data_IF_153076701258
#
_entry.id   IF_153076701258
#
_cell.length_a   1.000
_cell.length_b   1.000
_cell.length_c   1.000
_cell.angle_alpha   90.00
_cell.angle_beta   90.00
_cell.angle_gamma   90.00
#
_symmetry.space_group_name_H-M   'P 1'
#
loop_
_entity.id
_entity.type
_entity.pdbx_description
1 polymer ?
#
# COMPACT_ATOMS: atom_id res chain seq x y z
N UNK A 1 48.15 -3.24 72.24
CA UNK A 1 49.32 -2.49 71.14
C UNK A 1 48.96 -3.33 69.94
N UNK A 2 49.30 -2.26 69.11
CA UNK A 2 49.50 -2.78 68.07
C UNK A 2 48.66 -2.83 66.87
N UNK A 3 48.20 -1.55 66.04
CA UNK A 3 47.26 -1.84 64.47
C UNK A 3 47.62 -2.18 63.40
N UNK A 4 47.59 -3.51 62.53
CA UNK A 4 48.36 -2.78 61.34
C UNK A 4 46.67 -2.64 60.25
N UNK A 5 46.34 -1.72 59.62
CA UNK A 5 45.54 -1.98 58.58
C UNK A 5 46.25 -2.75 57.13
N UNK A 6 45.25 -3.26 56.56
CA UNK A 6 45.63 -3.85 55.22
C UNK A 6 44.33 -3.21 54.65
N UNK A 7 44.62 -2.40 53.22
CA UNK A 7 44.32 -1.85 52.23
C UNK A 7 43.47 -3.44 51.20
N UNK A 8 42.42 -3.35 50.57
CA UNK A 8 42.02 -4.38 49.62
C UNK A 8 42.08 -3.37 48.29
N UNK A 9 42.90 -3.77 47.31
CA UNK A 9 43.10 -3.02 46.01
C UNK A 9 41.96 -4.07 45.22
N UNK A 10 41.18 -3.12 44.34
CA UNK A 10 40.10 -4.06 43.47
C UNK A 10 40.79 -4.51 42.91
N UNK A 11 40.50 -5.82 41.81
CA UNK A 11 40.13 -6.11 40.55
C UNK A 11 39.20 -6.42 40.13
N UNK A 12 39.40 -5.76 38.45
CA UNK A 12 37.98 -5.49 37.83
C UNK A 12 38.10 -7.15 36.79
N UNK A 13 36.49 -7.63 37.34
CA UNK A 13 36.35 -9.15 37.16
C UNK A 13 35.96 -8.62 35.69
N UNK A 14 36.31 -9.07 34.92
CA UNK A 14 35.76 -9.51 33.44
C UNK A 14 34.77 -10.70 33.29
N UNK A 15 33.31 -10.30 32.76
CA UNK A 15 32.23 -11.37 32.58
C UNK A 15 31.97 -11.40 31.60
N UNK A 16 32.82 -12.42 30.35
CA UNK A 16 32.44 -12.52 29.02
C UNK A 16 30.86 -12.99 29.57
N UNK A 17 29.96 -12.77 28.48
CA UNK A 17 28.71 -13.63 28.41
C UNK A 17 28.53 -14.17 26.73
N UNK A 18 28.87 -15.10 26.27
CA UNK A 18 28.65 -16.08 25.42
C UNK A 18 27.42 -15.65 24.66
N UNK A 19 27.92 -15.29 23.53
CA UNK A 19 26.89 -15.26 21.90
C UNK A 19 26.53 -16.27 22.20
N UNK A 20 25.48 -17.33 21.85
CA UNK A 20 25.04 -18.40 21.05
C UNK A 20 24.25 -18.03 20.40
N UNK A 21 24.71 -18.22 18.84
CA UNK A 21 24.09 -17.91 17.34
C UNK A 21 23.20 -19.22 17.21
N UNK A 22 21.92 -18.70 17.73
CA UNK A 22 21.20 -19.33 16.75
C UNK A 22 19.96 -19.22 15.51
N UNK A 23 20.52 -19.78 14.95
CA UNK A 23 20.44 -19.18 13.04
C UNK A 23 18.69 -19.72 12.98
N UNK A 24 18.01 -19.02 12.90
CA UNK A 24 16.57 -18.96 12.33
C UNK A 24 16.87 -19.76 11.21
N UNK A 25 16.90 -20.48 10.18
CA UNK A 25 16.36 -20.97 8.97
C UNK A 25 15.08 -20.40 8.54
N UNK A 26 14.90 -19.30 7.73
CA UNK A 26 13.72 -19.00 6.54
C UNK A 26 13.46 -20.29 5.63
N UNK A 27 13.12 -21.02 5.61
CA UNK A 27 12.78 -22.21 4.47
C UNK A 27 11.99 -21.08 3.46
N UNK A 28 11.93 -21.52 2.11
CA UNK A 28 10.87 -20.42 1.54
C UNK A 28 10.07 -21.65 1.59
N UNK A 29 8.96 -21.41 1.38
CA UNK A 29 7.58 -22.25 1.29
C UNK A 29 7.32 -22.55 -0.27
N UNK A 30 8.03 -23.43 -1.13
CA UNK A 30 7.57 -24.27 -2.37
C UNK A 30 5.79 -25.02 -2.27
N UNK A 31 5.04 -24.35 -2.75
CA UNK A 31 3.98 -25.14 -2.74
C UNK A 31 3.93 -26.22 -3.62
N UNK A 32 3.45 -27.15 -3.22
CA UNK A 32 3.42 -28.20 -4.50
C UNK A 32 1.74 -28.17 -5.22
N UNK A 33 2.10 -28.01 -6.40
CA UNK A 33 1.13 -28.40 -7.71
C UNK A 33 0.21 -29.57 -7.33
N UNK A 34 -1.21 -29.31 -7.12
CA UNK A 34 -2.00 -30.55 -7.62
C UNK A 34 -2.98 -30.07 -8.96
N UNK A 35 -3.21 -30.45 -10.01
CA UNK A 35 -4.00 -29.77 -10.74
C UNK A 35 -5.64 -30.40 -10.58
N UNK A 36 -6.52 -29.41 -10.40
CA UNK A 36 -7.82 -30.03 -10.64
C UNK A 36 -8.39 -29.25 -11.89
N UNK A 37 -9.10 -30.30 -12.67
CA UNK A 37 -9.60 -30.35 -13.97
C UNK A 37 -10.71 -29.27 -14.30
N UNK A 38 -10.97 -29.21 -15.71
CA UNK A 38 -12.33 -28.52 -16.00
C UNK A 38 -13.67 -28.77 -15.37
N UNK A 39 -14.02 -27.45 -15.37
CA UNK A 39 -15.29 -27.46 -15.50
C UNK A 39 -16.29 -26.23 -16.39
N UNK A 40 -17.21 -27.10 -16.95
CA UNK A 40 -18.22 -26.55 -18.35
C UNK A 40 -18.93 -24.85 -17.76
N UNK A 41 -18.90 -24.66 -18.98
CA UNK A 41 -20.05 -23.14 -18.98
C UNK A 41 -21.54 -22.98 -18.70
N UNK A 42 -21.72 -22.45 -18.30
CA UNK A 42 -23.13 -21.87 -17.86
C UNK A 42 -24.02 -21.58 -19.10
N UNK A 43 -25.59 -22.05 -19.09
CA UNK A 43 -25.87 -21.28 -20.17
C UNK A 43 -26.96 -20.25 -19.47
N UNK A 44 -27.21 -19.26 -20.54
CA UNK A 44 -27.92 -17.96 -20.34
C UNK A 44 -29.57 -18.17 -19.88
N UNK A 45 -30.09 -17.68 -19.07
CA UNK A 45 -31.31 -17.48 -18.35
C UNK A 45 -31.95 -16.08 -19.15
N UNK A 46 -33.23 -16.98 -19.67
CA UNK A 46 -34.57 -16.54 -20.58
C UNK A 46 -35.59 -15.69 -19.54
N UNK A 47 -35.93 -14.44 -19.75
CA UNK A 47 -37.09 -14.49 -18.20
C UNK A 47 -38.15 -14.33 -19.44
N UNK A 48 -39.42 -14.45 -19.02
CA UNK A 48 -40.52 -14.63 -19.37
C UNK A 48 -41.38 -13.10 -19.94
N UNK A 49 -42.00 -13.29 -21.22
CA UNK A 49 -43.12 -12.72 -22.19
C UNK A 49 -44.39 -11.91 -20.96
N UNK A 50 -44.58 -10.53 -21.42
CA UNK A 50 -45.64 -10.15 -20.80
C UNK A 50 -46.73 -9.46 -22.69
N UNK A 51 -48.17 -9.83 -21.87
CA UNK A 51 -48.92 -9.64 -23.02
C UNK A 51 -49.38 -7.94 -23.22
N UNK A 52 -49.65 -7.98 -24.39
CA UNK A 52 -50.60 -6.55 -25.15
C UNK A 52 -51.03 -5.70 -23.94
N UNK A 53 -50.86 -4.20 -24.55
CA UNK A 53 -52.00 -3.45 -24.45
C UNK A 53 -51.98 -2.02 -25.81
N UNK A 54 -53.15 -1.96 -26.62
CA UNK A 54 -53.40 -1.02 -27.88
C UNK A 54 -53.08 0.06 -27.21
N UNK A 55 -52.47 1.02 -28.11
CA UNK A 55 -52.88 2.30 -28.20
C UNK A 55 -52.20 3.10 -29.72
N UNK A 56 -52.78 3.52 -29.91
CA UNK A 56 -53.18 3.84 -31.49
C UNK A 56 -52.25 5.29 -31.47
N UNK A 57 -51.10 5.63 -31.96
CA UNK A 57 -50.62 7.13 -32.52
C UNK A 57 -50.26 7.34 -34.12
N UNK A 58 -50.17 7.85 -35.18
CA UNK A 58 -49.64 7.74 -36.84
C UNK A 58 -48.48 8.85 -36.13
N UNK A 59 -47.96 8.53 -37.49
CA UNK A 59 -46.33 9.52 -37.98
C UNK A 59 -45.46 8.95 -39.09
N UNK A 60 -45.96 8.62 -40.37
CA UNK A 60 -45.16 9.11 -41.62
C UNK A 60 -43.93 8.49 -41.74
N UNK A 61 -43.72 7.74 -42.84
CA UNK A 61 -42.68 6.99 -43.70
C UNK A 61 -42.33 8.36 -44.06
N UNK A 62 -40.89 8.00 -44.11
CA UNK A 62 -40.15 8.54 -45.60
C UNK A 62 -38.80 8.07 -45.56
N UNK A 63 -38.30 7.05 -46.41
CA UNK A 63 -37.41 6.29 -46.80
C UNK A 63 -36.63 6.87 -47.79
N UNK A 64 -35.63 7.66 -48.30
CA UNK A 64 -34.66 7.41 -49.41
C UNK A 64 -33.40 6.82 -49.62
N UNK A 65 -33.63 5.98 -50.69
CA UNK A 65 -32.07 5.28 -50.71
C UNK A 65 -31.38 6.13 -52.16
N UNK A 66 -29.81 6.03 -51.33
CA UNK A 66 -29.26 6.63 -52.78
C UNK A 66 -27.80 6.13 -52.88
N UNK A 67 -27.74 4.97 -53.51
CA UNK A 67 -26.59 4.37 -54.51
C UNK A 67 -25.04 4.76 -53.86
N UNK A 68 -24.23 3.33 -53.91
CA UNK A 68 -23.12 3.06 -53.82
C UNK A 68 -22.65 3.87 -55.13
N UNK A 69 -21.09 4.73 -54.71
CA UNK A 69 -19.83 5.46 -55.54
C UNK A 69 -18.84 4.26 -54.89
N UNK A 70 -18.62 3.46 -55.39
CA UNK A 70 -17.09 2.94 -55.76
C UNK A 70 -15.80 3.74 -55.99
N UNK A 71 -15.28 4.27 -55.40
CA UNK A 71 -13.65 4.89 -55.07
C UNK A 71 -12.53 4.26 -55.06
N UNK A 72 -11.87 3.26 -55.44
CA UNK A 72 -11.07 2.95 -55.24
C UNK A 72 -9.89 3.73 -54.85
N UNK A 73 -9.02 3.83 -53.88
CA UNK A 73 -8.62 4.26 -52.81
C UNK A 73 -7.42 3.41 -52.52
N UNK A 74 -6.43 3.23 -53.39
CA UNK A 74 -5.45 2.55 -52.76
C UNK A 74 -4.64 2.56 -51.24
N UNK A 75 -4.05 1.37 -50.63
CA UNK A 75 -3.42 1.38 -49.47
C UNK A 75 -2.23 2.16 -49.43
N UNK A 76 -2.65 3.04 -48.69
CA UNK A 76 -1.15 4.19 -47.55
C UNK A 76 -1.57 3.26 -46.50
N UNK A 77 -0.48 2.69 -46.45
CA UNK A 77 0.44 2.39 -44.95
C UNK A 77 0.63 3.40 -44.69
N UNK A 78 -0.26 3.91 -43.65
CA UNK A 78 0.19 4.65 -43.29
C UNK A 78 1.36 4.64 -41.75
N UNK A 79 2.61 4.94 -42.22
CA UNK A 79 3.55 4.64 -40.84
C UNK A 79 2.90 4.99 -39.48
N UNK A 80 2.40 4.52 -38.59
CA UNK A 80 2.06 5.04 -37.19
C UNK A 80 3.16 6.30 -36.83
N UNK A 81 2.47 7.58 -36.79
CA UNK A 81 4.06 8.48 -36.26
C UNK A 81 4.73 7.78 -35.15
N UNK A 82 5.87 7.40 -35.09
CA UNK A 82 6.93 7.08 -34.78
C UNK A 82 7.10 7.74 -33.03
N UNK A 83 6.31 7.02 -32.13
CA UNK A 83 5.84 7.03 -31.08
C UNK A 83 7.23 8.04 -30.03
N UNK A 84 6.75 9.19 -29.87
CA UNK A 84 7.98 9.47 -28.82
C UNK A 84 8.45 8.80 -27.96
N UNK A 85 9.56 8.41 -27.92
CA UNK A 85 10.20 7.00 -26.94
C UNK A 85 10.07 8.15 -25.48
N UNK A 86 9.12 6.86 -25.01
CA UNK A 86 8.93 7.30 -23.78
C UNK A 86 10.51 7.07 -22.96
N UNK A 87 11.00 8.17 -22.06
CA UNK A 87 12.51 8.15 -22.13
C UNK A 87 13.10 7.62 -20.68
N UNK A 88 11.93 6.84 -20.16
CA UNK A 88 11.99 6.74 -18.92
C UNK A 88 11.05 5.48 -18.12
N UNK A 89 11.03 4.90 -17.36
CA UNK A 89 10.44 4.30 -16.55
C UNK A 89 10.21 4.61 -14.63
N UNK A 90 9.38 5.19 -14.57
CA UNK A 90 8.14 6.11 -12.99
C UNK A 90 7.64 4.66 -12.32
N UNK A 91 7.76 4.48 -11.32
CA UNK A 91 7.65 3.51 -10.64
C UNK A 91 6.99 4.21 -9.47
N UNK A 92 5.61 4.22 -8.82
CA UNK A 92 5.29 4.78 -7.75
C UNK A 92 4.88 3.91 -6.43
N UNK A 93 5.67 4.25 -5.09
CA UNK A 93 4.60 3.49 -4.22
C UNK A 93 3.10 3.74 -4.51
N UNK A 94 2.09 4.04 -3.44
CA UNK A 94 0.72 4.05 -3.17
C UNK A 94 0.51 4.57 -2.05
N UNK A 95 0.73 3.89 -1.12
CA UNK A 95 0.39 4.42 0.55
C UNK A 95 1.58 5.26 0.80
N UNK A 96 1.26 6.47 1.07
CA UNK A 96 2.55 7.57 1.69
C UNK A 96 3.58 8.14 0.09
N UNK A 97 3.16 7.48 -0.58
CA UNK A 97 3.53 8.64 -2.05
C UNK A 97 2.49 9.26 -2.64
N UNK A 98 1.44 8.39 -3.27
CA UNK A 98 0.57 9.00 -3.87
C UNK A 98 -0.73 9.21 -2.99
N UNK A 99 -0.87 8.68 -1.92
CA UNK A 99 -2.21 8.46 -1.34
C UNK A 99 -1.52 8.53 0.38
N UNK A 100 -1.98 9.87 0.81
CA UNK A 100 -2.31 9.70 2.83
C UNK A 100 -3.75 8.97 3.05
N UNK A 101 -3.58 7.33 2.96
CA UNK A 101 -4.37 6.76 3.42
C UNK A 101 -4.38 5.89 5.19
N UNK A 102 -3.67 7.03 5.71
CA UNK A 102 -3.82 6.85 7.18
C UNK A 102 -5.20 7.01 7.80
N UNK A 103 -6.20 7.86 7.19
CA UNK A 103 -7.05 7.95 7.80
C UNK A 103 -8.60 6.71 7.63
N UNK A 104 -8.44 6.50 6.05
CA UNK A 104 -9.02 5.09 5.80
C UNK A 104 -8.91 4.27 6.18
N UNK A 105 -7.37 3.83 6.26
CA UNK A 105 -6.79 2.44 6.59
C UNK A 105 -7.03 2.45 8.08
N UNK A 106 -7.41 3.39 9.63
CA UNK A 106 -7.79 3.58 10.67
C UNK A 106 -9.05 3.28 11.03
N UNK A 107 -9.98 3.64 9.81
CA UNK A 107 -12.10 3.52 10.12
C UNK A 107 -11.63 2.30 9.48
N UNK A 108 -11.03 1.69 8.50
CA UNK A 108 -11.26 0.47 7.81
C UNK A 108 -10.78 -1.03 9.66
N UNK A 109 -9.41 -0.25 10.03
CA UNK A 109 -9.36 -1.04 10.48
C UNK A 109 -10.15 -1.08 12.31
N UNK A 110 -10.57 0.06 12.57
CA UNK A 110 -11.84 0.11 13.73
C UNK A 110 -13.03 -1.43 13.01
N UNK A 111 -13.52 -1.14 12.13
CA UNK A 111 -14.55 -2.11 11.32
C UNK A 111 -13.98 -3.22 11.22
N UNK A 112 -13.04 -3.36 11.19
CA UNK A 112 -12.29 -4.70 10.73
C UNK A 112 -11.90 -5.61 12.75
N UNK A 113 -11.73 -5.03 13.35
CA UNK A 113 -11.63 -5.33 14.91
C UNK A 113 -13.07 -5.80 15.13
N UNK A 114 -13.86 -4.96 15.12
CA UNK A 114 -15.83 -5.26 14.95
C UNK A 114 -16.20 -6.29 14.54
N UNK A 115 -15.62 -6.31 13.34
CA UNK A 115 -16.33 -7.34 12.56
C UNK A 115 -15.53 -8.88 12.97
N UNK A 116 -14.59 -8.80 13.39
CA UNK A 116 -13.87 -9.87 14.15
C UNK A 116 -14.35 -10.32 15.44
N UNK A 117 -15.14 -9.55 16.44
CA UNK A 117 -15.31 -9.42 17.50
C UNK A 117 -14.04 -9.60 18.30
N UNK A 118 -12.83 -9.23 18.07
CA UNK A 118 -11.77 -9.63 18.67
C UNK A 118 -11.63 -8.29 20.40
N UNK A 119 -12.64 -7.47 20.47
CA UNK A 119 -11.89 -6.72 21.34
C UNK A 119 -12.78 -7.01 22.39
N UNK A 120 -12.20 -6.88 23.54
CA UNK A 120 -12.64 -7.54 25.15
C UNK A 120 -13.70 -6.01 25.25
N UNK A 121 -14.74 -6.54 26.52
CA UNK A 121 -14.95 -5.75 27.11
C UNK A 121 -14.78 -4.06 26.93
N UNK A 122 -13.91 -4.39 28.12
CA UNK A 122 -13.02 -2.72 27.99
C UNK A 122 -12.58 -1.54 26.93
N UNK A 123 -12.12 -2.88 25.79
CA UNK A 123 -11.93 -1.97 24.46
C UNK A 123 -12.59 -1.71 23.55
N UNK A 124 -13.86 -2.43 24.29
CA UNK A 124 -15.44 -2.15 23.18
C UNK A 124 -15.81 -0.97 24.12
N UNK A 125 -15.80 -0.83 25.49
CA UNK A 125 -16.32 0.95 26.20
C UNK A 125 -15.74 1.55 25.58
N UNK A 126 -14.33 1.41 25.17
CA UNK A 126 -13.75 2.71 24.96
C UNK A 126 -14.35 3.95 23.75
N UNK A 127 -14.70 2.61 23.20
CA UNK A 127 -15.24 2.77 21.72
C UNK A 127 -16.88 3.32 21.54
N UNK A 128 -17.77 2.65 22.92
CA UNK A 128 -19.06 3.01 22.89
C UNK A 128 -19.85 4.13 22.61
N UNK A 129 -20.62 3.87 21.53
CA UNK A 129 -21.44 5.42 21.03
C UNK A 129 -20.50 5.92 19.73
N UNK A 130 -19.19 5.20 19.40
CA UNK A 130 -18.66 5.74 18.10
C UNK A 130 -18.76 5.13 16.92
N UNK A 131 -19.42 5.45 15.94
CA UNK A 131 -19.27 4.95 14.69
C UNK A 131 -17.82 5.01 13.60
N UNK A 132 -16.83 6.15 14.03
CA UNK A 132 -15.92 6.48 13.78
C UNK A 132 -14.38 6.26 14.66
N UNK A 133 -13.30 5.61 14.32
CA UNK A 133 -12.79 5.93 15.39
C UNK A 133 -12.04 7.89 16.38
N UNK A 134 -12.09 7.47 17.44
CA UNK A 134 -12.49 8.59 18.41
C UNK A 134 -10.83 9.66 17.44
N UNK A 135 -10.63 10.96 17.82
CA UNK A 135 -9.35 11.44 17.29
C UNK A 135 -8.19 11.49 18.04
N UNK A 136 -8.27 11.11 19.05
CA UNK A 136 -6.85 10.60 19.91
C UNK A 136 -6.36 9.21 19.01
N UNK A 137 -7.45 8.31 18.37
CA UNK A 137 -6.80 7.08 17.78
C UNK A 137 -6.30 7.54 16.81
N UNK A 138 -6.62 8.08 15.59
CA UNK A 138 -6.72 8.71 14.29
C UNK A 138 -5.31 9.66 14.70
N UNK A 139 -5.07 10.46 15.58
CA UNK A 139 -3.44 10.73 16.37
C UNK A 139 -2.66 9.84 15.92
N UNK A 140 -2.97 8.77 17.18
CA UNK A 140 -2.00 7.84 17.73
C UNK A 140 -1.43 6.78 16.34
N UNK A 141 -2.31 6.46 15.90
CA UNK A 141 -2.10 5.64 14.70
C UNK A 141 -1.52 6.59 13.38
N UNK A 142 -1.49 7.66 13.50
CA UNK A 142 -0.48 8.34 12.55
C UNK A 142 0.50 8.47 13.06
N UNK A 143 1.05 9.02 14.14
CA UNK A 143 2.25 8.53 15.12
C UNK A 143 2.73 7.69 14.43
N UNK A 144 2.25 6.42 14.54
CA UNK A 144 3.01 5.03 14.81
C UNK A 144 2.79 3.78 13.02
N UNK A 145 2.33 4.90 12.22
CA UNK A 145 2.21 4.71 10.89
C UNK A 145 3.81 4.59 9.92
N UNK A 146 4.64 4.94 10.27
CA UNK A 146 6.40 4.80 10.03
C UNK A 146 6.40 3.27 10.43
N UNK A 147 6.27 3.07 11.43
CA UNK A 147 6.86 1.94 11.63
C UNK A 147 5.82 0.88 11.38
N UNK A 148 4.92 0.69 10.43
CA UNK A 148 3.75 -0.44 10.04
C UNK A 148 4.33 -0.48 8.90
N UNK A 149 4.26 -2.08 8.37
CA UNK A 149 4.97 -2.25 6.91
C UNK A 149 4.29 -2.69 6.04
N UNK A 150 2.93 -3.54 6.55
CA UNK A 150 2.36 -4.04 5.89
C UNK A 150 0.49 -3.87 6.65
N UNK A 151 -0.19 -3.42 5.30
CA UNK A 151 -1.40 -2.81 5.83
C UNK A 151 -1.77 -3.14 6.65
N UNK A 152 -2.11 -5.14 6.64
CA UNK A 152 -2.91 -5.93 7.24
C UNK A 152 -2.96 -5.68 8.88
N UNK A 153 -1.59 -5.21 9.19
CA UNK A 153 -1.07 -4.95 10.43
C UNK A 153 -1.66 -3.96 11.32
N UNK A 154 -2.74 -3.17 10.49
CA UNK A 154 -3.08 -1.76 10.78
C UNK A 154 -4.40 -1.83 11.92
N UNK A 155 -5.11 -3.08 11.56
CA UNK A 155 -6.19 -3.63 12.59
C UNK A 155 -5.20 -3.77 13.71
N UNK A 156 -4.52 -4.91 13.90
CA UNK A 156 -3.76 -5.47 15.06
C UNK A 156 -3.48 -4.19 15.91
N UNK A 157 -2.87 -2.80 15.32
CA UNK A 157 -1.98 -2.05 15.82
C UNK A 157 -3.29 -0.89 16.67
N UNK A 158 -4.14 -0.42 16.30
CA UNK A 158 -5.52 -0.11 16.58
C UNK A 158 -5.76 -0.62 17.53
N UNK A 159 -5.68 -2.14 17.92
CA UNK A 159 -6.08 -2.92 19.08
C UNK A 159 -4.96 -2.40 20.29
N UNK A 160 -4.05 -2.62 19.98
CA UNK A 160 -2.48 -2.51 20.40
C UNK A 160 -2.68 -1.18 21.18
N UNK A 161 -3.16 -0.25 20.71
CA UNK A 161 -3.71 1.07 20.98
C UNK A 161 -4.87 1.25 22.05
N UNK A 162 -5.41 0.90 21.97
CA UNK A 162 -7.26 0.60 22.43
C UNK A 162 -6.57 -0.13 24.02
N UNK A 163 -6.22 -1.30 23.58
CA UNK A 163 -5.19 -2.30 25.46
C UNK A 163 -4.29 -1.03 26.19
N UNK A 164 -3.84 -0.20 25.41
CA UNK A 164 -2.70 0.67 25.99
C UNK A 164 -3.47 1.81 27.03
N UNK A 165 -4.91 2.01 26.14
CA UNK A 165 -5.47 3.00 26.92
C UNK A 165 -6.79 2.29 27.79
N UNK A 166 -6.83 1.18 27.81
CA UNK A 166 -7.57 0.63 29.19
C UNK A 166 -6.73 0.57 30.45
N UNK A 167 -5.32 0.45 30.50
CA UNK A 167 -4.23 0.59 31.43
C UNK A 167 -4.15 1.77 31.90
N UNK A 168 -4.71 2.87 31.41
CA UNK A 168 -4.41 4.62 31.84
C UNK A 168 -6.09 4.80 32.91
N UNK A 169 -6.43 4.33 33.88
CA UNK A 169 -7.28 4.90 34.43
C UNK A 169 -6.71 6.00 35.30
N UNK A 170 -7.61 7.01 35.32
CA UNK A 170 -7.41 7.97 36.18
C UNK A 170 -6.78 9.62 35.81
N UNK A 171 -6.87 10.07 34.23
CA UNK A 171 -6.76 11.29 33.96
C UNK A 171 -5.01 11.95 34.08
N UNK A 172 -4.25 11.43 34.49
CA UNK A 172 -2.78 10.96 34.80
C UNK A 172 -2.63 9.94 33.56
N UNK A 173 -1.55 10.31 33.28
CA UNK A 173 -0.64 9.49 32.12
C UNK A 173 -0.06 7.91 33.55
N UNK A 174 -0.92 7.39 33.60
CA UNK A 174 -0.27 5.95 34.05
C UNK A 174 0.77 5.87 32.89
N UNK A 175 2.44 5.00 33.20
CA UNK A 175 3.50 4.79 32.33
C UNK A 175 2.82 3.74 31.34
N UNK A 176 1.75 4.34 30.76
CA UNK A 176 1.73 3.96 29.76
C UNK A 176 2.53 4.24 28.35
N UNK A 177 2.88 2.90 27.86
CA UNK A 177 3.72 2.13 26.80
C UNK A 177 3.51 3.60 25.63
N UNK A 178 4.78 4.36 25.67
CA UNK A 178 4.61 5.79 24.73
C UNK A 178 4.16 5.24 23.20
N UNK A 179 4.39 6.07 22.25
CA UNK A 179 4.24 6.07 20.86
C UNK A 179 5.96 5.14 20.43
N UNK A 180 6.73 5.71 21.19
CA UNK A 180 7.85 5.33 20.65
C UNK A 180 8.76 3.60 21.57
N UNK A 181 7.74 3.69 22.30
CA UNK A 181 8.02 1.84 22.41
C UNK A 181 6.91 1.15 21.71
N UNK A 182 5.99 1.47 21.90
CA UNK A 182 5.02 0.52 20.20
C UNK A 182 5.88 0.43 18.78
N UNK A 183 6.42 1.71 18.83
CA UNK A 183 7.31 1.81 17.61
C UNK A 183 8.42 0.26 17.90
N UNK A 184 9.31 0.85 18.99
CA UNK A 184 10.36 -0.60 19.37
C UNK A 184 9.75 -1.77 19.73
N UNK A 185 8.51 -2.12 19.72
CA UNK A 185 8.63 -3.70 20.23
C UNK A 185 7.67 -3.95 19.05
N UNK A 186 7.00 -3.39 18.36
CA UNK A 186 6.18 -3.49 16.93
C UNK A 186 6.40 -4.94 16.80
N UNK A 187 7.43 -5.90 16.48
CA UNK A 187 6.87 -7.27 15.84
C UNK A 187 6.73 -8.14 17.14
N UNK A 188 6.98 -7.68 18.51
CA UNK A 188 6.20 -8.46 19.52
C UNK A 188 5.29 -8.69 19.88
N UNK A 189 4.37 -7.04 19.87
CA UNK A 189 2.93 -6.59 19.54
C UNK A 189 2.01 -7.45 18.79
N UNK A 190 2.70 -7.21 17.18
CA UNK A 190 2.04 -7.92 16.40
C UNK A 190 1.78 -9.52 16.57
N UNK A 191 2.75 -10.30 16.85
CA UNK A 191 3.05 -11.49 16.96
C UNK A 191 1.95 -11.78 18.47
N UNK A 192 2.47 -11.07 19.51
CA UNK A 192 1.58 -11.74 20.77
C UNK A 192 0.08 -11.28 20.74
N UNK A 193 -0.41 -10.35 19.90
CA UNK A 193 -2.34 -9.87 19.41
C UNK A 193 -2.50 -10.98 18.53
N UNK A 194 -2.01 -11.41 17.74
CA UNK A 194 -2.33 -12.04 16.61
C UNK A 194 -2.68 -13.53 17.29
N UNK A 195 -1.46 -13.76 17.96
CA UNK A 195 -1.77 -15.15 19.70
C UNK A 195 -3.04 -15.36 19.77
N UNK A 196 -3.10 -13.69 20.62
CA UNK A 196 -4.55 -13.70 21.74
C UNK A 196 -5.50 -14.25 21.20
N UNK A 197 -5.59 -13.44 19.58
CA UNK A 197 -6.47 -13.69 18.75
C UNK A 197 -6.67 -14.83 18.36
N UNK A 198 -5.78 -15.79 18.31
CA UNK A 198 -5.78 -17.25 17.37
C UNK A 198 -6.05 -16.33 15.69
N UNK A 199 -4.87 -16.12 15.09
CA UNK A 199 -5.51 -15.42 14.20
C UNK A 199 -4.01 -15.55 12.97
N UNK A 200 -3.97 -15.66 12.23
CA UNK A 200 -2.86 -15.52 11.15
C UNK A 200 -2.94 -13.89 10.43
N UNK A 201 -1.64 -13.83 9.85
CA UNK A 201 -1.26 -12.65 8.57
C UNK A 201 -2.61 -12.64 7.98
N UNK A 202 -2.96 -14.36 6.98
CA UNK A 202 -3.49 -14.42 6.23
C UNK A 202 -5.26 -14.00 6.44
N UNK A 203 -5.50 -14.53 7.73
CA UNK A 203 -7.00 -13.95 8.71
C UNK A 203 -7.17 -12.66 8.56
N UNK A 204 -5.96 -12.06 8.85
CA UNK A 204 -6.34 -10.55 8.69
C UNK A 204 -6.14 -9.43 7.09
N UNK A 205 -5.52 -10.34 6.50
CA UNK A 205 -5.12 -9.97 4.93
C UNK A 205 -6.76 -10.04 4.56
N UNK A 206 -7.53 -11.69 4.53
CA UNK A 206 -8.88 -11.11 4.37
C UNK A 206 -9.79 -10.49 5.03
N UNK A 207 -9.86 -10.57 6.49
CA UNK A 207 -10.79 -9.78 6.95
C UNK A 207 -10.73 -8.29 6.48
N UNK A 208 -9.10 -7.78 6.42
CA UNK A 208 -9.37 -6.29 6.29
C UNK A 208 -9.80 -5.95 5.26
N UNK A 209 -9.29 -6.81 4.14
CA UNK A 209 -9.66 -6.56 2.55
C UNK A 209 -11.00 -6.24 2.84
N UNK A 210 -12.14 -7.27 3.11
CA UNK A 210 -13.50 -7.47 3.09
C UNK A 210 -14.20 -6.74 3.56
N UNK A 211 -13.87 -5.96 4.63
CA UNK A 211 -14.06 -5.00 5.04
C UNK A 211 -14.17 -3.37 4.72
N UNK A 212 -12.84 -3.47 3.45
CA UNK A 212 -13.11 -2.70 2.64
C UNK A 212 -13.58 -2.85 1.24
N UNK A 213 -14.23 -3.84 0.83
CA UNK A 213 -14.68 -4.39 -0.17
C UNK A 213 -16.47 -4.17 0.08
N UNK A 214 -17.04 -4.73 1.51
CA UNK A 214 -18.02 -4.31 2.20
C UNK A 214 -18.35 -2.53 1.84
N UNK A 215 -17.30 -1.84 2.22
CA UNK A 215 -17.27 -0.26 2.55
C UNK A 215 -17.72 0.10 1.17
N UNK A 216 -16.80 0.03 -0.13
CA UNK A 216 -17.01 0.16 -1.04
C UNK A 216 -18.16 -0.29 -2.13
N UNK A 217 -18.79 -1.70 -1.44
CA UNK A 217 -20.51 -1.93 -2.39
C UNK A 217 -21.23 -1.14 -1.36
N UNK A 218 -21.45 -0.93 -0.15
CA UNK A 218 -22.23 -0.47 0.31
C UNK A 218 -22.64 1.39 -0.24
N UNK A 219 -21.02 2.61 0.06
CA UNK A 219 -21.17 3.29 -0.03
C UNK A 219 -19.55 3.59 -0.60
N UNK A 220 -19.63 3.44 -1.87
CA UNK A 220 -18.11 3.96 -2.46
C UNK A 220 -17.25 5.42 -2.65
N UNK A 221 -18.69 6.12 -2.80
CA UNK A 221 -18.14 7.94 -2.30
C UNK A 221 -17.31 7.76 -0.94
N UNK A 222 -18.64 7.35 0.33
CA UNK A 222 -17.90 7.79 1.51
C UNK A 222 -16.56 7.19 1.82
N UNK A 223 -15.82 5.73 1.13
CA UNK A 223 -14.61 5.22 1.37
C UNK A 223 -13.41 6.16 0.37
N UNK A 224 -14.43 6.78 -0.97
CA UNK A 224 -13.23 7.35 -1.35
C UNK A 224 -12.75 8.45 -0.62
N UNK A 225 -13.58 9.40 -0.36
CA UNK A 225 -13.57 10.74 0.61
C UNK A 225 -12.62 10.47 1.54
N UNK A 226 -12.75 9.22 2.28
CA UNK A 226 -11.74 9.01 3.40
C UNK A 226 -9.91 9.14 3.21
N UNK A 227 -10.00 8.87 2.12
CA UNK A 227 -8.54 9.24 0.87
C UNK A 227 -8.12 10.59 0.76
N UNK A 228 -6.91 11.15 1.20
CA UNK A 228 -6.13 12.14 0.94
C UNK A 228 -4.69 11.82 -0.04
N UNK A 229 -5.51 12.59 -1.40
CA UNK A 229 -3.73 12.36 -2.14
C UNK A 229 -3.18 13.28 -2.00
N UNK A 230 -1.82 13.10 -2.02
CA UNK A 230 -0.92 14.71 -2.02
C UNK A 230 -0.78 15.42 -3.50
N UNK A 231 -1.21 16.84 -3.11
CA UNK A 231 -1.21 17.59 -3.70
C UNK A 231 0.13 17.42 -5.10
N UNK A 232 -0.48 17.86 -6.23
CA UNK A 232 -0.07 17.27 -7.58
C UNK A 232 0.59 16.62 -8.06
N UNK A 233 0.59 15.21 -6.89
CA UNK A 233 1.19 13.45 -7.43
C UNK A 233 0.29 13.16 -8.32
N UNK A 234 -1.24 12.86 -8.45
CA UNK A 234 -2.15 12.35 -9.29
C UNK A 234 -1.41 12.85 -10.55
N UNK A 235 -1.96 14.32 -10.81
CA UNK A 235 -1.66 15.11 -12.09
C UNK A 235 0.16 15.06 -12.25
N UNK A 236 1.08 14.52 -11.95
CA UNK A 236 2.83 14.43 -12.11
C UNK A 236 2.04 13.04 -12.71
N UNK A 237 1.95 12.03 -11.60
CA UNK A 237 1.45 10.66 -12.34
C UNK A 237 0.75 10.43 -14.21
N UNK A 238 -0.30 11.50 -14.03
CA UNK A 238 -1.10 11.41 -15.28
C UNK A 238 -0.22 11.96 -16.57
N UNK A 239 0.53 13.19 -16.12
CA UNK A 239 1.17 13.45 -17.09
C UNK A 239 2.64 13.23 -17.20
N UNK A 240 3.01 12.20 -16.69
CA UNK A 240 4.75 11.41 -16.65
C UNK A 240 5.08 12.11 -17.95
N UNK A 241 6.80 11.72 -18.30
CA UNK A 241 7.20 12.13 -19.38
C UNK A 241 7.73 10.70 -19.38
N UNK A 242 7.79 9.50 -18.77
CA UNK A 242 7.95 7.91 -19.56
C UNK A 242 6.77 7.46 -19.02
N UNK A 243 7.16 5.93 -19.13
CA UNK A 243 6.02 5.42 -18.53
C UNK A 243 5.98 5.12 -17.24
N UNK A 244 4.47 5.30 -16.27
CA UNK A 244 3.91 5.53 -15.31
C UNK A 244 3.71 3.81 -14.62
N UNK A 245 4.33 3.49 -13.90
CA UNK A 245 3.39 2.14 -13.02
C UNK A 245 3.55 2.48 -11.46
N UNK A 246 2.49 1.63 -10.45
CA UNK A 246 2.31 1.65 -9.69
C UNK A 246 2.59 0.65 -8.94
N UNK A 247 3.66 0.37 -7.86
CA UNK A 247 3.91 -1.00 -7.22
C UNK A 247 3.75 -0.81 -5.27
N UNK A 248 2.92 -1.46 -5.20
CA UNK A 248 2.42 -1.29 -4.07
C UNK A 248 2.15 -2.34 -2.91
N UNK A 249 1.98 -2.21 -2.16
CA UNK A 249 1.21 -3.74 -0.90
C UNK A 249 -0.15 -3.47 -0.45
N UNK A 250 -0.67 -2.60 -0.99
CA UNK A 250 -1.99 -2.65 -1.09
C UNK A 250 -2.91 -3.21 -2.26
N UNK A 251 -3.97 -4.05 -1.71
CA UNK A 251 -4.47 -4.72 -2.74
C UNK A 251 -5.09 -3.81 -4.40
N UNK A 252 -4.88 -4.70 -5.55
CA UNK A 252 -4.92 -3.75 -6.57
C UNK A 252 -5.93 -3.08 -6.73
N UNK A 253 -7.10 -3.79 -6.65
CA UNK A 253 -8.57 -3.69 -6.62
C UNK A 253 -8.55 -1.99 -6.07
N UNK A 254 -8.50 -1.65 -4.77
CA UNK A 254 -8.34 -0.76 -4.20
C UNK A 254 -7.53 0.61 -4.51
N UNK A 255 -6.01 -0.06 -4.87
CA UNK A 255 -5.24 1.16 -5.64
C UNK A 255 -5.77 1.49 -7.35
N UNK A 256 -6.49 0.58 -8.33
CA UNK A 256 -6.99 1.13 -9.22
C UNK A 256 -8.57 2.38 -8.92
N UNK A 257 -9.40 1.66 -8.04
CA UNK A 257 -10.13 2.49 -7.66
C UNK A 257 -9.71 3.95 -7.40
N UNK A 258 -8.96 4.08 -6.36
CA UNK A 258 -8.59 5.87 -5.92
C UNK A 258 -7.69 5.86 -6.83
N UNK A 259 -6.76 5.86 -8.10
CA UNK A 259 -6.18 6.70 -8.99
C UNK A 259 -7.10 7.09 -10.10
N UNK A 260 -8.53 5.92 -10.29
CA UNK A 260 -9.30 6.31 -11.11
C UNK A 260 -10.35 7.74 -10.87
N UNK A 261 -10.47 7.04 -8.91
CA UNK A 261 -11.05 8.52 -8.03
C UNK A 261 -10.14 10.19 -8.85
N UNK A 262 -8.75 9.63 -8.07
CA UNK A 262 -7.57 10.80 -8.44
C UNK A 262 -8.06 11.50 -9.55
N UNK A 263 -8.66 11.10 -10.79
CA UNK A 263 -8.62 11.69 -12.12
C UNK A 263 -7.35 10.88 -12.85
N UNK A 264 -6.85 9.89 -12.16
CA UNK A 264 -5.91 9.56 -13.68
C UNK A 264 -6.46 8.17 -14.42
N UNK A 265 -6.12 8.80 -16.22
CA UNK A 265 -7.08 7.52 -17.03
C UNK A 265 -6.12 6.73 -17.19
N UNK A 266 -6.89 5.65 -17.66
CA UNK A 266 -6.60 4.44 -18.37
C UNK A 266 -5.85 3.95 -19.27
N UNK A 267 -5.32 5.58 -19.68
CA UNK A 267 -4.73 5.80 -21.12
C UNK A 267 -3.22 6.32 -20.48
N UNK A 268 -3.27 6.72 -19.35
CA UNK A 268 -2.23 7.58 -18.71
C UNK A 268 -1.56 6.15 -17.68
N UNK A 269 -2.51 5.21 -17.09
CA UNK A 269 -1.46 4.55 -16.18
C UNK A 269 -2.55 2.84 -16.27
N UNK A 270 -2.40 2.35 -17.12
CA UNK A 270 -3.02 1.07 -17.43
C UNK A 270 -3.63 0.81 -16.03
N UNK A 271 -4.55 -0.20 -16.04
CA UNK A 271 -4.88 -1.34 -14.93
C UNK A 271 -3.91 -2.27 -14.83
N UNK A 272 -2.83 -2.84 -15.75
CA UNK A 272 -2.16 -3.53 -15.68
C UNK A 272 -0.62 -3.18 -15.05
N UNK A 273 -0.52 -1.90 -15.49
CA UNK A 273 0.50 -1.39 -14.50
C UNK A 273 0.67 -0.96 -13.60
N UNK A 274 -0.85 -1.37 -12.49
CA UNK A 274 -0.96 -1.00 -10.98
C UNK A 274 -0.38 -2.80 -10.76
N UNK A 275 0.61 -2.77 -9.94
CA UNK A 275 1.20 -4.13 -9.05
C UNK A 275 1.07 -3.61 -7.90
N UNK A 276 -0.47 -4.70 -7.08
CA UNK A 276 -0.63 -4.85 -5.72
C UNK A 276 -0.63 -6.07 -5.24
N UNK A 277 -0.67 -5.91 -4.00
CA UNK A 277 -0.90 -7.11 -3.00
C UNK A 277 -1.84 -8.13 -3.88
N UNK A 278 -1.26 -9.66 -3.88
CA UNK A 278 -1.77 -10.54 -4.63
C UNK A 278 -1.55 -11.12 -5.88
N UNK A 279 -0.63 -10.36 -6.48
CA UNK A 279 0.32 -10.53 -7.30
C UNK A 279 1.68 -11.39 -6.89
N UNK A 280 1.96 -11.57 -5.55
CA UNK A 280 3.04 -12.29 -4.97
C UNK A 280 4.72 -11.94 -5.28
N UNK A 281 4.72 -10.39 -5.98
CA UNK A 281 5.71 -10.04 -6.56
C UNK A 281 6.84 -9.30 -5.26
N UNK A 282 8.06 -9.30 -5.36
CA UNK A 282 8.78 -8.11 -4.52
C UNK A 282 8.67 -6.97 -5.24
N UNK A 283 8.41 -5.87 -4.59
CA UNK A 283 8.52 -4.92 -6.00
C UNK A 283 9.85 -4.44 -6.57
N UNK A 284 11.44 -5.07 -6.16
CA UNK A 284 12.49 -4.89 -6.62
C UNK A 284 12.43 -5.94 -7.98
N UNK A 285 11.65 -7.17 -7.80
CA UNK A 285 11.24 -7.80 -8.63
C UNK A 285 10.19 -7.42 -10.09
N UNK A 286 9.24 -6.62 -9.19
CA UNK A 286 8.62 -5.67 -10.19
C UNK A 286 9.70 -4.66 -11.40
N UNK A 287 10.17 -4.05 -10.77
CA UNK A 287 11.40 -3.30 -11.39
C UNK A 287 12.19 -3.31 -11.94
N UNK A 288 12.53 -5.12 -11.88
CA UNK A 288 13.06 -5.53 -13.36
C UNK A 288 12.71 -5.96 -13.95
N UNK A 289 11.23 -6.64 -13.83
CA UNK A 289 10.57 -7.16 -14.70
C UNK A 289 10.15 -5.83 -15.92
N UNK A 290 9.54 -4.75 -15.30
CA UNK A 290 9.36 -3.55 -16.11
C UNK A 290 10.74 -3.25 -16.58
N UNK A 291 11.72 -2.46 -16.09
CA UNK A 291 12.80 -2.46 -17.05
C UNK A 291 13.01 -3.17 -18.62
N UNK A 292 13.10 -4.67 -17.70
CA UNK A 292 12.98 -5.77 -19.46
C UNK A 292 12.16 -5.77 -20.27
N UNK A 293 11.62 -5.45 -19.91
CA UNK A 293 10.19 -5.56 -21.11
C UNK A 293 9.89 -4.61 -21.98
N UNK A 294 10.37 -3.03 -21.11
CA UNK A 294 10.45 -1.91 -21.78
C UNK A 294 11.46 -1.47 -22.50
N UNK A 295 13.07 -2.44 -22.31
CA UNK A 295 14.33 -2.19 -22.35
C UNK A 295 14.61 -0.85 -21.90
N UNK A 296 14.32 -0.57 -20.68
CA UNK A 296 14.87 0.30 -19.85
C UNK A 296 16.00 0.62 -19.45
N UNK A 297 17.03 1.68 -19.43
CA UNK A 297 18.40 1.50 -19.09
C UNK A 297 18.03 1.77 -17.58
N UNK A 298 18.70 1.46 -16.43
CA UNK A 298 18.91 1.55 -15.28
C UNK A 298 18.63 3.29 -14.54
N UNK A 299 19.54 3.96 -15.67
CA UNK A 299 19.84 4.94 -15.34
C UNK A 299 18.46 6.27 -15.75
N UNK A 300 17.48 5.64 -16.34
CA UNK A 300 16.31 5.79 -17.14
C UNK A 300 15.09 5.47 -16.09
N UNK A 301 15.37 4.45 -15.14
CA UNK A 301 14.57 4.39 -13.85
C UNK A 301 14.35 4.41 -12.58
N UNK A 302 13.05 5.34 -12.30
CA UNK A 302 13.16 6.31 -11.12
C UNK A 302 11.75 4.98 -10.34
N UNK A 303 12.47 5.23 -8.90
CA UNK A 303 11.52 4.54 -7.97
C UNK A 303 11.39 5.63 -6.87
N UNK A 304 9.77 5.62 -6.66
CA UNK A 304 9.42 5.99 -5.17
C UNK A 304 8.76 5.98 -4.68
N UNK A 305 9.36 6.01 -2.98
CA UNK A 305 8.73 5.36 -2.07
C UNK A 305 9.16 5.77 -0.82
N UNK A 306 7.68 5.94 0.33
CA UNK A 306 8.07 6.64 1.63
C UNK A 306 8.93 6.06 2.70
N UNK A 307 9.23 4.46 2.41
CA UNK A 307 9.84 3.81 3.24
C UNK A 307 11.58 3.26 3.20
N UNK A 308 12.29 3.75 4.09
CA UNK A 308 13.20 3.13 3.86
C UNK A 308 13.94 2.33 4.14
N UNK A 309 12.70 0.96 5.01
CA UNK A 309 13.49 -0.61 4.65
C UNK A 309 13.14 -1.09 3.57
N UNK A 310 11.69 -0.46 2.61
CA UNK A 310 11.88 -0.85 1.15
C UNK A 310 12.71 -0.67 0.49
N UNK A 311 13.57 1.03 0.57
CA UNK A 311 14.57 1.07 -0.33
C UNK A 311 15.78 0.61 -0.02
N UNK A 312 16.46 -0.26 1.01
CA UNK A 312 17.02 -0.70 1.61
C UNK A 312 17.10 -1.91 1.09
N UNK A 313 15.70 -3.06 0.96
CA UNK A 313 15.86 -4.00 0.31
C UNK A 313 16.27 -3.88 -1.37
N UNK A 314 15.54 -2.73 -2.10
CA UNK A 314 16.21 -2.45 -3.18
C UNK A 314 17.71 -2.35 -3.42
N UNK A 315 18.30 -1.60 -3.20
CA UNK A 315 19.58 -1.14 -2.59
C UNK A 315 20.42 -2.48 -2.81
N UNK A 316 20.27 -3.54 -1.98
CA UNK A 316 20.94 -4.94 -1.70
C UNK A 316 20.64 -5.89 -2.89
N UNK A 317 19.89 -5.39 -4.08
CA UNK A 317 19.77 -6.17 -4.98
C UNK A 317 20.79 -5.83 -6.54
N UNK A 318 21.83 -6.31 -6.80
CA UNK A 318 22.61 -5.77 -7.80
C UNK A 318 21.87 -5.39 -9.00
N UNK A 319 20.61 -6.19 -9.59
CA UNK A 319 20.26 -6.17 -10.35
C UNK A 319 19.21 -5.00 -11.03
N UNK A 320 19.26 -4.07 -9.78
CA UNK A 320 19.01 -2.82 -9.44
C UNK A 320 20.02 -1.81 -9.63
N UNK A 321 21.25 -2.07 -9.82
CA UNK A 321 22.42 -0.86 -9.96
C UNK A 321 22.09 0.15 -10.60
N UNK A 322 22.37 1.26 -10.60
CA UNK A 322 21.97 2.25 -11.36
C UNK A 322 20.39 2.96 -11.18
N UNK A 323 19.71 2.11 -10.93
CA UNK A 323 18.41 2.46 -11.02
C UNK A 323 18.16 4.30 -9.51
N UNK A 324 17.16 5.02 -10.20
CA UNK A 324 16.96 6.20 -9.13
C UNK A 324 16.33 6.20 -8.54
N UNK A 325 16.48 5.84 -6.95
CA UNK A 325 16.05 5.63 -5.75
C UNK A 325 15.36 7.17 -5.21
N UNK A 326 14.05 7.45 -5.12
CA UNK A 326 13.37 8.49 -4.62
C UNK A 326 12.81 8.19 -2.77
N UNK A 327 13.26 9.36 -1.77
CA UNK A 327 12.90 8.97 -0.89
C UNK A 327 11.60 10.20 -0.53
N UNK A 328 10.51 9.57 -0.71
CA UNK A 328 9.30 10.88 -0.50
C UNK A 328 9.31 11.66 0.66
N UNK A 329 10.15 12.42 1.19
CA UNK A 329 9.86 13.09 2.45
C UNK A 329 8.53 13.55 2.95
N UNK A 330 7.81 13.75 2.41
CA UNK A 330 6.08 14.09 2.48
C UNK A 330 4.88 12.85 2.93
N UNK A 331 5.62 11.76 2.92
CA UNK A 331 5.52 10.38 3.19
C UNK A 331 5.33 10.42 5.10
N UNK A 332 5.51 9.06 5.03
CA UNK A 332 5.60 8.61 6.59
C UNK A 332 6.93 7.97 7.39
N UNK A 333 7.82 8.72 6.68
CA UNK A 333 9.27 8.94 6.58
C UNK A 333 9.41 8.89 8.47
N UNK A 334 10.39 7.99 8.74
CA UNK A 334 10.79 8.39 9.69
C UNK A 334 11.81 9.20 10.59
N UNK A 335 12.13 10.71 11.22
CA UNK A 335 13.25 10.98 11.00
C UNK A 335 14.53 10.07 10.92
N UNK A 336 14.50 9.12 11.85
CA UNK A 336 15.91 8.35 11.67
C UNK A 336 16.21 7.67 10.52
N UNK A 337 14.91 7.46 9.44
CA UNK A 337 14.60 6.76 8.08
C UNK A 337 15.32 8.07 7.24
N UNK A 338 15.21 9.37 7.17
CA UNK A 338 15.86 10.45 6.75
C UNK A 338 17.79 10.98 6.50
N UNK A 339 17.50 10.38 8.07
CA UNK A 339 19.41 10.28 7.81
C UNK A 339 20.11 9.53 7.35
N UNK A 340 18.98 7.93 7.38
CA UNK A 340 19.81 7.42 6.41
C UNK A 340 19.95 6.97 5.23
N UNK A 341 18.93 7.70 4.87
CA UNK A 341 18.72 8.19 3.32
C UNK A 341 19.93 9.26 2.78
N UNK A 342 19.98 10.11 3.83
CA UNK A 342 21.04 10.95 3.90
C UNK A 342 22.63 10.58 3.26
N UNK A 343 23.16 9.74 3.95
CA UNK A 343 24.28 8.71 4.18
C UNK A 343 24.28 7.75 2.79
N UNK A 344 23.04 7.43 1.80
CA UNK A 344 23.33 6.28 0.88
C UNK A 344 23.02 7.80 -0.82
N UNK A 345 24.32 7.29 -1.13
CA UNK A 345 24.48 8.07 -2.45
C UNK A 345 23.53 8.05 -3.90
N UNK A 346 22.71 6.64 -3.52
CA UNK A 346 21.69 6.07 -4.37
C UNK A 346 20.44 6.71 -4.60
N UNK A 347 20.14 7.07 -3.11
CA UNK A 347 18.90 7.53 -2.60
C UNK A 347 18.86 9.26 -2.79
N UNK A 348 18.05 9.79 -3.49
CA UNK A 348 17.64 11.14 -3.50
C UNK A 348 16.35 10.91 -2.29
N UNK A 349 16.54 12.39 -1.30
CA UNK A 349 15.52 12.64 -0.63
C UNK A 349 14.66 13.55 -1.66
N UNK A 350 13.74 13.36 -1.84
CA UNK A 350 12.47 14.46 -2.21
C UNK A 350 11.30 14.68 -2.03
N UNK A 351 11.36 16.57 -1.66
CA UNK A 351 10.46 17.07 -1.21
C UNK A 351 9.30 17.17 -2.17
N UNK A 352 7.92 17.26 -1.70
CA UNK A 352 7.13 17.30 -2.65
C UNK A 352 6.81 18.45 -3.49
N UNK A 353 7.15 19.66 -3.24
CA UNK A 353 7.55 20.63 -4.25
C UNK A 353 8.76 20.44 -5.14
N UNK A 354 9.24 19.60 -5.46
CA UNK A 354 10.39 19.32 -6.04
C UNK A 354 9.34 17.52 -7.29
N UNK A 355 8.71 17.27 -7.12
CA UNK A 355 8.20 15.96 -7.37
C UNK A 355 8.05 16.54 -8.82
N UNK A 356 7.20 17.56 -9.45
CA UNK A 356 7.23 17.65 -10.58
C UNK A 356 8.49 17.89 -11.56
N UNK A 357 9.53 18.31 -10.91
CA UNK A 357 10.72 18.69 -11.70
C UNK A 357 11.04 17.15 -11.90
N UNK A 358 11.01 16.40 -11.28
CA UNK A 358 11.46 14.65 -11.52
C UNK A 358 10.36 14.04 -12.66
N UNK A 359 9.06 14.00 -12.41
CA UNK A 359 8.38 13.54 -13.65
C UNK A 359 7.95 14.19 -14.66
N UNK A 360 7.44 15.35 -14.56
CA UNK A 360 7.44 16.23 -15.99
C UNK A 360 8.26 17.27 -16.60
N UNK A 361 9.18 17.36 -16.01
CA UNK A 361 10.40 18.04 -16.85
C UNK A 361 11.06 17.65 -17.64
N UNK A 362 11.16 18.55 -19.25
CA UNK A 362 11.76 18.14 -20.49
C UNK A 362 13.11 17.25 -20.64
#
# INVERSE_FOLDING_TARGET
MGRTRSLLVLRPILFASAATSAAAAVSPLVGRFVPVGRIAAVPAFLGPRSQHYRGAAQGTVLATSATSLMATRTNQIGAEPEGKEKRGLYLFDFDGVICDSCDECTIAALRTVRSLGVLDDDEEAILEGTESPPRWLLEEMREIRPAIEVGWQIPVMLAVLLNQKKGGEGGAKSAGVTTEEVITNYESLVSSTLGRWGKTDRDMIEAFGGVRDRWMADDLQSWLEANSFYPGIPEGVSSCRGEAAVVTTKQQRFAIALMRHAGVEGGNLPDSDIYGLGMYKAKSDVIVDRMKEGKYSPQDTHFFEDRWPTLAKCLKDDRLEGVRFYLCDWGYVAPHERELAKAEERVEILPLNRFGDVVASP
#
